data_IF_320019238033
#
_entry.id   IF_320019238033
#
_cell.length_a   1.000
_cell.length_b   1.000
_cell.length_c   1.000
_cell.angle_alpha   90.00
_cell.angle_beta   90.00
_cell.angle_gamma   90.00
#
_symmetry.space_group_name_H-M   'P 1'
#
loop_
_entity.id
_entity.type
_entity.pdbx_description
1 polymer ?
#
# COMPACT_ATOMS: atom_id res chain seq x y z
N UNK A 1 -12.88 21.11 -17.42
CA UNK A 1 -12.41 19.83 -16.62
C UNK A 1 -12.55 19.33 -15.58
N UNK A 2 -13.18 17.77 -16.41
CA UNK A 2 -13.72 16.84 -15.76
C UNK A 2 -12.46 16.28 -14.74
N UNK A 3 -12.88 17.15 -13.00
CA UNK A 3 -11.56 16.72 -12.08
C UNK A 3 -12.04 14.84 -11.43
N UNK A 4 -11.29 14.49 -12.17
CA UNK A 4 -10.99 12.62 -11.86
C UNK A 4 -11.04 12.76 -9.89
N UNK A 5 -11.70 12.04 -9.53
CA UNK A 5 -11.43 11.46 -8.00
C UNK A 5 -9.49 10.75 -8.38
N UNK A 6 -8.63 11.40 -7.41
CA UNK A 6 -7.27 11.05 -7.50
C UNK A 6 -6.64 10.29 -7.00
N UNK A 7 -5.70 9.29 -6.93
CA UNK A 7 -5.15 8.23 -6.10
C UNK A 7 -3.82 8.95 -6.28
N UNK A 8 -2.75 9.44 -5.27
CA UNK A 8 -1.24 9.25 -4.86
C UNK A 8 -0.72 7.93 -4.71
N UNK A 9 0.50 7.86 -5.42
CA UNK A 9 1.36 6.63 -5.26
C UNK A 9 2.65 7.63 -4.92
N UNK A 10 2.99 7.44 -3.92
CA UNK A 10 4.42 7.84 -3.09
C UNK A 10 5.63 6.82 -3.47
N UNK A 11 6.41 6.96 -4.17
CA UNK A 11 7.39 6.20 -4.65
C UNK A 11 8.56 6.58 -3.58
N UNK A 12 9.03 5.46 -3.47
CA UNK A 12 10.44 4.90 -2.30
C UNK A 12 11.24 4.39 -3.07
N UNK A 13 11.16 4.19 -4.30
CA UNK A 13 11.99 3.89 -5.32
C UNK A 13 12.12 2.14 -5.78
N UNK A 14 11.06 1.63 -5.28
CA UNK A 14 10.50 0.40 -5.69
C UNK A 14 10.83 0.08 -7.25
N UNK A 15 11.44 -0.96 -7.44
CA UNK A 15 11.40 -1.30 -9.31
C UNK A 15 10.00 -1.71 -10.05
N UNK A 16 9.16 -2.03 -9.10
CA UNK A 16 7.67 -2.38 -9.32
C UNK A 16 6.56 -1.38 -9.13
N UNK A 17 7.01 -0.21 -8.77
CA UNK A 17 6.23 0.89 -8.04
C UNK A 17 4.84 1.15 -9.42
N UNK A 18 5.60 0.89 -10.95
CA UNK A 18 4.72 0.66 -12.07
C UNK A 18 3.42 -0.44 -12.14
N UNK A 19 3.73 -0.99 -11.52
CA UNK A 19 2.33 -2.00 -11.33
C UNK A 19 1.30 -1.99 -10.70
N UNK A 20 1.41 -1.13 -9.72
CA UNK A 20 0.40 -0.63 -8.73
C UNK A 20 -0.33 0.33 -9.21
N UNK A 21 0.05 1.45 -10.27
CA UNK A 21 -0.23 2.29 -11.23
C UNK A 21 -1.17 1.44 -12.41
N UNK A 22 -0.69 0.03 -12.69
CA UNK A 22 -1.36 -0.48 -13.89
C UNK A 22 -2.48 -1.37 -12.83
N UNK A 23 -2.37 -1.64 -11.46
CA UNK A 23 -3.70 -2.64 -10.91
C UNK A 23 -4.83 -1.35 -10.93
N UNK A 24 -4.55 0.00 -10.45
CA UNK A 24 -5.64 0.85 -10.12
C UNK A 24 -6.39 1.50 -11.28
N UNK A 25 -5.20 1.16 -12.48
CA UNK A 25 -5.99 1.83 -13.76
C UNK A 25 -6.75 0.48 -14.44
N UNK A 26 -6.47 -0.66 -14.36
CA UNK A 26 -7.62 -1.86 -14.44
C UNK A 26 -9.02 -1.28 -13.83
N UNK A 27 -8.65 -0.62 -12.69
CA UNK A 27 -10.03 -0.66 -11.72
C UNK A 27 -10.72 1.01 -12.21
N UNK A 28 -10.22 1.53 -13.18
CA UNK A 28 -10.94 2.68 -13.75
C UNK A 28 -10.69 3.91 -12.61
N UNK A 29 -8.79 4.00 -12.56
CA UNK A 29 -8.64 4.93 -10.78
C UNK A 29 -7.78 5.74 -11.62
N UNK A 30 -7.63 7.12 -11.80
CA UNK A 30 -6.66 7.62 -11.98
C UNK A 30 -5.71 7.81 -10.69
N UNK A 31 -4.73 8.17 -11.23
CA UNK A 31 -3.18 7.64 -10.00
C UNK A 31 -2.18 8.69 -10.48
N UNK A 32 -0.85 8.84 -9.89
CA UNK A 32 -0.45 9.31 -10.69
C UNK A 32 0.83 8.44 -9.23
N UNK A 33 2.22 8.48 -9.80
CA UNK A 33 3.40 8.11 -9.38
C UNK A 33 4.25 9.67 -8.69
N UNK A 34 4.52 10.15 -7.89
CA UNK A 34 5.23 11.41 -7.57
C UNK A 34 6.41 10.16 -6.44
N UNK A 35 7.58 10.51 -6.97
CA UNK A 35 9.10 10.15 -6.13
C UNK A 35 8.32 11.22 -4.53
N UNK A 36 9.01 10.25 -3.47
CA UNK A 36 8.87 10.98 -1.98
C UNK A 36 9.59 12.12 -1.89
N UNK A 37 10.45 12.76 -2.91
CA UNK A 37 10.79 13.93 -2.59
C UNK A 37 10.56 14.92 -3.06
N UNK A 38 9.41 15.13 -3.98
CA UNK A 38 8.57 15.57 -4.07
C UNK A 38 7.20 16.22 -3.97
N UNK A 39 6.83 15.09 -3.20
CA UNK A 39 5.57 15.06 -2.10
C UNK A 39 5.77 16.11 -1.03
N UNK A 40 5.72 17.13 -1.30
CA UNK A 40 5.51 18.15 -0.13
C UNK A 40 4.24 18.41 0.83
N UNK A 41 4.51 19.18 1.93
CA UNK A 41 2.86 19.75 1.97
C UNK A 41 2.17 20.44 0.94
N UNK A 42 2.84 21.52 0.36
CA UNK A 42 2.37 22.21 -0.22
C UNK A 42 1.67 21.20 -1.77
N UNK A 43 2.45 20.66 -2.17
CA UNK A 43 1.96 19.17 -3.27
C UNK A 43 0.92 18.57 -2.77
N UNK A 44 0.88 18.13 -1.46
CA UNK A 44 -0.45 17.38 -0.97
C UNK A 44 -1.81 18.44 -1.08
N UNK A 45 -1.64 19.30 -0.55
CA UNK A 45 -2.75 20.01 -0.49
C UNK A 45 -3.32 20.56 -1.84
N UNK A 46 -2.42 20.30 -3.20
CA UNK A 46 -2.57 21.53 -4.04
C UNK A 46 -3.20 19.96 -4.90
N UNK A 47 -2.61 18.82 -4.72
CA UNK A 47 -2.69 17.70 -5.80
C UNK A 47 -4.20 17.27 -4.67
N UNK A 48 -4.48 17.30 -3.94
CA UNK A 48 -5.94 16.83 -2.92
C UNK A 48 -6.26 15.19 -3.19
N UNK A 49 -5.39 14.50 -2.99
CA UNK A 49 -5.29 13.16 -3.20
C UNK A 49 -6.96 12.55 -2.09
N UNK A 50 -7.57 11.20 -3.03
CA UNK A 50 -8.68 10.96 -2.45
C UNK A 50 -8.22 9.31 -1.43
N UNK A 51 -6.98 8.98 -1.88
CA UNK A 51 -6.54 7.64 -1.16
C UNK A 51 -4.87 7.99 -1.68
N UNK A 52 -3.91 7.47 -0.55
CA UNK A 52 -2.54 7.24 -0.84
C UNK A 52 -1.79 5.86 -0.61
N UNK A 53 -1.02 5.83 -2.10
CA UNK A 53 -0.36 4.49 -1.75
C UNK A 53 0.85 4.42 -1.46
N UNK A 54 1.74 4.05 -0.16
CA UNK A 54 2.81 4.08 0.33
C UNK A 54 3.73 2.84 -0.74
N UNK A 55 4.77 2.61 -1.77
CA UNK A 55 5.39 1.83 -2.39
C UNK A 55 6.04 1.15 -1.70
N UNK A 56 6.48 0.00 -2.16
CA UNK A 56 8.10 -0.54 -1.63
C UNK A 56 9.45 0.27 -1.90
N UNK A 57 10.53 -0.27 -1.69
CA UNK A 57 11.43 0.63 -1.41
C UNK A 57 13.11 -0.17 -1.18
N UNK A 58 14.07 0.22 -2.05
CA UNK A 58 15.33 -0.64 -1.76
C UNK A 58 16.16 -0.73 -0.46
N UNK A 59 15.55 0.24 0.41
CA UNK A 59 16.15 1.15 1.45
C UNK A 59 15.82 0.17 2.68
N UNK A 60 16.76 0.88 3.77
CA UNK A 60 15.93 0.26 5.37
C UNK A 60 15.72 1.54 5.92
N UNK A 61 14.65 1.15 6.47
CA UNK A 61 13.55 2.31 7.13
C UNK A 61 14.09 2.74 8.94
N UNK A 62 15.37 1.38 9.21
CA UNK A 62 16.26 1.59 10.06
C UNK A 62 17.21 2.84 9.97
N UNK A 63 17.53 2.87 8.66
CA UNK A 63 18.89 3.46 8.22
C UNK A 63 18.39 5.39 7.95
N UNK A 64 19.59 5.94 9.03
CA UNK A 64 19.47 7.14 9.10
C UNK A 64 19.18 7.74 7.58
N UNK A 65 18.40 9.10 7.46
CA UNK A 65 18.30 9.64 5.96
C UNK A 65 17.25 8.61 4.77
N UNK A 66 16.92 7.48 5.41
CA UNK A 66 15.97 6.81 4.61
C UNK A 66 14.74 7.30 4.03
N UNK A 67 14.13 7.25 2.81
CA UNK A 67 13.25 7.66 2.41
C UNK A 67 11.77 7.48 3.25
N UNK A 68 11.45 8.86 3.44
CA UNK A 68 10.14 9.03 4.42
C UNK A 68 9.02 10.01 3.39
N UNK A 69 7.79 9.60 3.96
CA UNK A 69 6.92 10.66 3.21
C UNK A 69 7.02 12.07 4.11
N UNK A 70 6.06 12.85 3.49
CA UNK A 70 5.41 14.10 4.15
C UNK A 70 4.87 13.82 5.90
N UNK A 71 5.21 14.49 7.04
CA UNK A 71 3.96 14.04 8.16
C UNK A 71 2.36 14.59 7.50
N UNK A 72 2.14 15.34 6.87
CA UNK A 72 1.01 15.62 6.19
C UNK A 72 0.24 14.78 5.69
N UNK A 73 0.83 13.15 5.06
CA UNK A 73 0.01 12.38 4.49
C UNK A 73 -0.92 11.95 5.38
N UNK A 74 -0.12 11.70 6.80
CA UNK A 74 -0.88 10.75 7.86
C UNK A 74 -2.30 11.89 8.26
N UNK A 75 -2.20 13.32 7.84
CA UNK A 75 -3.36 14.08 8.42
C UNK A 75 -3.75 14.55 7.42
N UNK A 76 -4.04 14.08 5.92
CA UNK A 76 -4.11 14.08 5.01
C UNK A 76 -5.97 13.70 5.07
N UNK A 77 -6.57 12.73 5.81
CA UNK A 77 -8.04 12.23 6.65
C UNK A 77 -8.18 11.31 5.72
N UNK A 78 -7.41 10.98 4.41
CA UNK A 78 -7.90 9.55 3.47
C UNK A 78 -7.49 8.65 3.96
N UNK A 79 -8.32 7.36 3.05
CA UNK A 79 -7.06 5.67 3.19
C UNK A 79 -5.61 6.17 2.81
N UNK A 80 -4.95 5.23 3.35
CA UNK A 80 -3.31 4.77 3.03
C UNK A 80 -3.21 3.32 3.25
N UNK A 81 -2.51 3.21 1.90
CA UNK A 81 -2.07 1.80 1.92
C UNK A 81 -0.63 1.78 1.81
N UNK A 82 0.04 0.73 2.97
CA UNK A 82 1.34 1.00 2.56
C UNK A 82 2.14 -0.69 2.34
N UNK A 83 2.76 -0.53 1.55
CA UNK A 83 2.98 -1.73 0.59
C UNK A 83 4.41 -2.15 1.03
N UNK A 84 5.21 -3.14 1.41
CA UNK A 84 6.73 -4.01 2.06
C UNK A 84 7.21 -2.59 2.94
N UNK A 85 8.09 -1.73 1.91
CA UNK A 85 9.02 -0.38 2.72
C UNK A 85 7.96 0.31 2.86
N UNK A 86 6.84 0.78 2.31
CA UNK A 86 5.60 1.69 2.85
C UNK A 86 4.92 1.47 3.76
N UNK A 87 4.22 -0.30 4.28
CA UNK A 87 4.20 -0.93 5.31
C UNK A 87 5.21 -0.19 6.74
N UNK A 88 6.74 -0.10 6.57
CA UNK A 88 7.41 -0.66 7.29
C UNK A 88 7.99 1.54 8.07
N UNK A 89 7.64 2.13 6.87
CA UNK A 89 7.32 3.59 6.88
C UNK A 89 6.58 3.86 8.03
N UNK A 90 5.53 3.39 7.04
CA UNK A 90 4.19 3.65 8.09
C UNK A 90 3.85 3.22 9.82
N UNK A 91 4.46 2.09 9.76
CA UNK A 91 4.94 1.64 11.24
C UNK A 91 6.05 2.70 11.86
N UNK A 92 6.71 2.89 11.35
CA UNK A 92 7.95 3.39 12.44
C UNK A 92 7.57 5.22 12.04
N UNK A 93 6.99 5.69 11.48
CA UNK A 93 6.55 7.29 11.33
C UNK A 93 5.27 7.17 12.79
N UNK A 94 4.75 5.85 12.68
CA UNK A 94 3.36 6.07 13.59
C UNK A 94 3.50 5.48 15.17
N UNK A 95 4.77 5.03 15.55
CA UNK A 95 5.16 4.64 17.12
C UNK A 95 5.27 3.17 16.91
N UNK A 96 5.18 2.38 16.06
CA UNK A 96 5.90 1.40 16.03
C UNK A 96 7.37 0.77 15.88
N UNK A 97 7.88 -0.19 15.61
CA UNK A 97 9.00 -0.39 15.71
C UNK A 97 9.38 -1.68 14.68
N UNK A 98 10.68 -1.33 13.58
CA UNK A 98 10.75 -1.82 12.49
C UNK A 98 12.45 -2.35 12.98
N UNK A 99 12.86 -3.65 12.38
CA UNK A 99 14.30 -4.04 13.09
C UNK A 99 14.98 -4.77 11.67
N UNK A 100 15.62 -4.56 11.65
CA UNK A 100 16.72 -5.83 10.66
C UNK A 100 16.75 -7.19 10.76
N UNK A 101 15.90 -8.18 10.05
CA UNK A 101 16.24 -9.68 10.36
C UNK A 101 17.08 -10.20 10.33
N UNK A 102 17.88 -10.79 11.31
CA UNK A 102 18.67 -12.28 11.26
C UNK A 102 17.91 -13.18 11.36
N UNK A 103 17.49 -13.31 10.20
CA UNK A 103 16.79 -14.94 9.99
C UNK A 103 15.16 -15.13 9.76
N UNK A 104 14.51 -13.90 9.95
CA UNK A 104 13.17 -13.35 9.24
C UNK A 104 13.44 -12.35 8.14
N UNK A 105 14.01 -12.82 7.27
CA UNK A 105 13.95 -12.35 5.90
C UNK A 105 13.15 -13.24 4.64
N UNK A 106 12.37 -12.78 4.87
CA UNK A 106 11.46 -13.35 3.31
C UNK A 106 11.64 -13.08 1.90
N UNK A 107 12.00 -13.89 0.87
CA UNK A 107 12.43 -13.48 -0.12
C UNK A 107 11.63 -14.58 -1.18
N UNK A 108 10.63 -13.89 -1.98
CA UNK A 108 9.78 -15.45 -2.70
C UNK A 108 8.34 -15.43 -2.23
N UNK A 109 7.89 -16.50 -3.02
CA UNK A 109 6.45 -17.28 -2.07
C UNK A 109 6.36 -17.86 -1.16
N UNK A 110 5.48 -16.72 -0.47
CA UNK A 110 5.07 -17.01 1.33
C UNK A 110 3.43 -17.25 1.02
N UNK A 111 3.32 -17.65 2.58
CA UNK A 111 1.64 -18.05 2.43
C UNK A 111 1.40 -17.28 3.72
N UNK A 112 0.04 -16.18 3.53
CA UNK A 112 -0.35 -15.83 4.60
C UNK A 112 -1.48 -16.34 5.72
N UNK A 113 -1.51 -16.29 6.74
CA UNK A 113 -2.36 -16.92 7.31
C UNK A 113 -3.19 -15.81 7.61
N UNK A 114 -4.74 -15.94 7.77
CA UNK A 114 -5.41 -14.56 8.29
C UNK A 114 -5.65 -14.89 9.94
N UNK A 115 -5.96 -13.98 10.55
CA UNK A 115 -6.38 -13.80 12.38
C UNK A 115 -7.67 -13.83 12.24
N UNK A 116 -8.54 -14.04 13.29
CA UNK A 116 -10.30 -14.33 13.53
C UNK A 116 -10.61 -12.67 13.22
N UNK A 117 -10.09 -11.67 13.01
CA UNK A 117 -10.86 -10.33 12.82
C UNK A 117 -10.87 -10.35 11.50
N UNK A 118 -12.21 -9.41 11.25
CA UNK A 118 -12.39 -9.31 10.27
C UNK A 118 -12.00 -7.68 9.55
N UNK A 119 -11.53 -7.74 7.74
CA UNK A 119 -11.33 -6.45 7.52
C UNK A 119 -11.81 -6.46 6.12
N UNK A 120 -12.25 -5.06 6.48
CA UNK A 120 -12.88 -4.98 4.71
C UNK A 120 -12.25 -4.83 3.28
N UNK A 121 -10.36 -4.43 3.96
CA UNK A 121 -9.88 -4.84 2.86
C UNK A 121 -9.16 -6.06 2.48
N UNK A 122 -9.79 -7.22 2.94
CA UNK A 122 -9.57 -8.19 3.29
C UNK A 122 -11.03 -9.54 2.81
N UNK A 123 -12.05 -8.42 2.20
CA UNK A 123 -13.09 -9.24 1.82
C UNK A 123 -13.36 -10.18 0.63
N UNK A 124 -13.42 -11.30 0.60
CA UNK A 124 -13.52 -12.37 -0.56
C UNK A 124 -12.03 -12.23 -1.00
N UNK A 125 -10.89 -12.14 -0.02
CA UNK A 125 -9.15 -12.31 -0.40
C UNK A 125 -8.99 -13.80 0.45
N UNK A 126 -8.97 -14.04 0.94
CA UNK A 126 -9.13 -15.51 1.62
C UNK A 126 -9.80 -16.33 0.85
N UNK A 127 -9.52 -17.27 0.15
CA UNK A 127 -10.56 -18.16 -0.59
C UNK A 127 -9.53 -19.73 -1.27
N UNK A 128 -8.66 -19.74 -0.80
CA UNK A 128 -8.10 -21.42 -0.82
C UNK A 128 -8.54 -21.68 0.28
N UNK A 129 -8.73 -23.01 -0.17
CA UNK A 129 -9.35 -24.55 0.73
C UNK A 129 -8.41 -24.83 1.83
N UNK A 130 -7.02 -24.22 2.13
CA UNK A 130 -6.51 -24.12 3.37
C UNK A 130 -6.62 -23.17 4.15
N UNK A 131 -7.26 -22.01 3.69
CA UNK A 131 -7.43 -20.84 4.71
C UNK A 131 -6.25 -19.97 4.08
N UNK A 132 -5.43 -20.02 3.62
CA UNK A 132 -3.94 -19.08 3.48
C UNK A 132 -4.38 -19.07 2.24
N UNK A 133 -3.53 -17.76 1.78
CA UNK A 133 -3.61 -16.91 0.57
C UNK A 133 -1.73 -16.85 -0.16
N UNK A 134 -1.13 -17.56 -1.18
CA UNK A 134 -0.07 -17.19 -1.63
C UNK A 134 0.38 -15.65 -1.89
N UNK A 135 1.44 -14.71 -1.52
CA UNK A 135 2.02 -14.30 -1.26
C UNK A 135 3.48 -13.59 -2.18
N UNK A 136 3.38 -12.82 -2.67
CA UNK A 136 5.18 -12.42 -2.95
C UNK A 136 5.78 -11.66 -1.90
N UNK A 137 6.39 -12.06 -1.26
CA UNK A 137 7.58 -11.39 -0.26
C UNK A 137 9.15 -11.08 -0.73
N UNK A 138 9.60 -9.49 -0.45
CA UNK A 138 10.66 -9.40 -0.55
C UNK A 138 11.33 -8.67 0.40
N UNK A 139 11.47 -8.81 1.58
CA UNK A 139 12.04 -7.99 2.91
C UNK A 139 13.52 -8.68 3.63
N UNK A 140 14.12 -8.07 3.70
CA UNK A 140 14.69 -8.03 5.38
C UNK A 140 14.83 -7.15 6.29
N UNK A 141 14.52 -6.45 6.29
CA UNK A 141 13.50 -5.39 7.14
C UNK A 141 12.03 -6.16 7.56
N UNK A 142 11.76 -6.11 8.87
CA UNK A 142 10.78 -6.78 9.43
C UNK A 142 9.95 -5.72 10.14
N UNK A 143 8.63 -5.95 10.72
CA UNK A 143 7.79 -4.69 11.69
C UNK A 143 8.20 -5.60 12.90
N UNK A 144 8.60 -5.49 13.68
CA UNK A 144 8.66 -5.85 15.23
C UNK A 144 7.89 -5.86 16.19
N UNK A 145 7.59 -4.61 16.00
CA UNK A 145 6.43 -3.82 16.79
C UNK A 145 5.17 -2.72 16.20
N UNK A 146 3.73 -3.25 15.88
CA UNK A 146 2.88 -2.34 15.68
C UNK A 146 2.77 -0.86 16.32
N UNK A 147 2.39 0.05 15.39
CA UNK A 147 2.11 1.20 16.16
C UNK A 147 0.83 1.02 17.01
N UNK A 148 0.71 2.10 17.64
CA UNK A 148 -0.65 2.18 18.47
C UNK A 148 -1.95 2.88 17.61
N UNK A 149 -2.73 2.10 17.63
CA UNK A 149 -4.01 1.61 16.98
C UNK A 149 -3.95 0.78 16.06
N UNK A 150 -3.13 0.24 15.82
CA UNK A 150 -2.90 -1.23 14.38
C UNK A 150 -3.60 -2.39 15.07
N UNK A 151 -3.59 -3.04 14.47
CA UNK A 151 -4.01 -4.46 14.97
C UNK A 151 -3.69 -5.55 13.78
N UNK A 152 -3.51 -6.65 14.23
CA UNK A 152 -3.08 -8.01 12.76
C UNK A 152 -3.84 -8.65 12.61
N UNK A 153 -4.01 -8.78 11.18
CA UNK A 153 -5.31 -9.33 10.44
C UNK A 153 -4.61 -10.36 9.41
N UNK A 154 -3.28 -10.88 9.30
CA UNK A 154 -2.62 -11.81 8.78
C UNK A 154 -1.13 -11.62 9.29
N UNK A 155 -0.71 -13.17 8.96
CA UNK A 155 0.78 -13.50 9.18
C UNK A 155 1.63 -14.63 8.75
N UNK A 156 2.61 -14.73 8.15
CA UNK A 156 3.20 -15.34 7.74
C UNK A 156 4.75 -15.93 8.80
N UNK A 157 5.53 -16.68 8.18
CA UNK A 157 6.49 -17.35 8.98
C UNK A 157 7.58 -16.69 9.10
N UNK A 158 8.06 -15.45 8.63
CA UNK A 158 8.96 -14.28 8.56
C UNK A 158 8.39 -13.14 9.11
N UNK A 159 7.01 -12.54 8.74
CA UNK A 159 6.37 -11.80 8.95
C UNK A 159 5.12 -11.65 9.69
N UNK A 160 5.61 -11.48 11.66
CA UNK A 160 3.94 -11.78 12.06
C UNK A 160 3.26 -11.02 12.06
N UNK A 161 3.65 -9.74 10.98
CA UNK A 161 2.76 -8.85 10.60
C UNK A 161 2.59 -8.16 9.71
N UNK A 162 2.30 -9.57 8.85
CA UNK A 162 2.75 -9.31 7.28
C UNK A 162 0.85 -8.59 6.51
N UNK A 163 -0.36 -8.48 7.90
CA UNK A 163 -1.51 -7.20 7.12
C UNK A 163 -1.72 -6.58 8.70
N UNK A 164 -1.87 -5.65 8.44
CA UNK A 164 -1.75 -4.47 10.01
C UNK A 164 -2.79 -3.57 9.30
N UNK A 165 -3.43 -3.21 9.70
CA UNK A 165 -4.58 -1.74 9.63
C UNK A 165 -4.74 -1.71 10.92
N UNK A 166 -5.25 -0.09 10.81
CA UNK A 166 -6.18 0.80 12.19
C UNK A 166 -6.74 1.59 11.20
N UNK A 167 -8.44 0.84 11.26
CA UNK A 167 -9.42 1.15 10.60
C UNK A 167 -9.76 2.34 10.84
N UNK A 168 -9.83 2.93 12.62
CA UNK A 168 -10.43 3.80 12.55
C UNK A 168 -9.71 5.21 12.02
N UNK A 169 -8.40 5.15 11.51
CA UNK A 169 -7.97 6.06 10.95
C UNK A 169 -7.89 5.87 9.10
N UNK A 170 -8.47 5.02 8.66
CA UNK A 170 -8.27 4.11 7.26
C UNK A 170 -6.71 3.80 6.80
N UNK A 171 -5.96 3.89 7.88
CA UNK A 171 -4.31 3.21 7.41
C UNK A 171 -4.34 1.67 7.51
N UNK A 172 -4.02 1.11 6.46
CA UNK A 172 -3.89 -0.28 6.02
C UNK A 172 -2.27 -0.90 5.51
N UNK A 173 -2.02 -1.78 5.91
CA UNK A 173 -0.28 -1.77 5.48
C UNK A 173 -0.12 -3.63 5.54
N UNK A 174 0.93 -3.72 4.41
CA UNK A 174 0.98 -5.15 3.63
C UNK A 174 2.41 -5.49 3.56
N UNK A 175 3.11 -6.64 4.27
CA UNK A 175 4.77 -6.73 3.80
C UNK A 175 4.60 -6.79 2.57
N UNK A 176 3.95 -8.01 1.78
CA UNK A 176 3.81 -8.31 0.64
C UNK A 176 3.94 -7.15 -0.87
N UNK A 177 3.83 -8.29 -1.72
CA UNK A 177 3.73 -7.34 -2.95
C UNK A 177 2.50 -7.86 -3.98
N UNK A 178 0.95 -7.08 -3.36
CA UNK A 178 0.05 -7.70 -3.92
C UNK A 178 -0.15 -6.78 -5.41
N UNK A 179 1.35 -6.09 -5.95
CA UNK A 179 0.91 -5.41 -7.53
C UNK A 179 1.78 -6.82 -8.43
N UNK A 180 2.32 -7.51 -7.84
CA UNK A 180 2.94 -8.86 -8.82
C UNK A 180 2.19 -10.01 -8.60
N UNK A 181 2.56 -10.78 -10.14
CA UNK A 181 1.95 -11.55 -10.22
C UNK A 181 1.78 -13.00 -9.66
N UNK A 182 2.99 -13.45 -9.08
CA UNK A 182 3.55 -14.02 -7.91
C UNK A 182 2.83 -14.04 -6.58
N UNK A 183 1.67 -12.61 -6.47
CA UNK A 183 0.75 -12.52 -5.50
C UNK A 183 -0.66 -12.66 -6.32
N UNK A 184 -1.36 -13.77 -6.49
CA UNK A 184 -2.53 -13.98 -7.70
C UNK A 184 -3.58 -13.60 -7.56
N UNK A 185 -3.75 -13.22 -5.78
CA UNK A 185 -5.05 -12.87 -5.66
C UNK A 185 -4.71 -10.99 -5.22
N UNK A 186 -3.59 -10.41 -5.44
CA UNK A 186 -3.49 -9.08 -5.22
C UNK A 186 -4.38 -8.28 -5.74
N UNK A 187 -4.71 -8.38 -7.22
CA UNK A 187 -5.85 -7.55 -7.36
C UNK A 187 -7.21 -7.69 -6.75
N UNK A 188 -7.91 -8.16 -5.87
CA UNK A 188 -8.66 -8.37 -5.17
C UNK A 188 -8.13 -7.42 -3.87
N UNK A 189 -7.03 -6.98 -3.19
CA UNK A 189 -6.79 -6.36 -2.65
C UNK A 189 -6.86 -4.41 -3.03
N UNK A 190 -6.73 -4.56 -4.26
CA UNK A 190 -6.73 -2.88 -5.02
C UNK A 190 -8.04 -2.72 -5.09
N UNK A 191 -8.83 -3.17 -5.62
CA UNK A 191 -10.28 -3.29 -5.40
C UNK A 191 -11.01 -3.24 -4.58
N UNK A 192 -10.53 -3.59 -3.04
CA UNK A 192 -11.42 -3.39 -1.74
C UNK A 192 -10.83 -1.95 -1.66
N UNK A 193 -9.58 -1.96 -1.77
CA UNK A 193 -9.00 -0.38 -0.86
C UNK A 193 -9.33 0.59 -1.88
N UNK A 194 -10.13 0.52 -3.33
CA UNK A 194 -10.14 1.82 -3.92
C UNK A 194 -11.98 1.92 -3.49
N UNK A 195 -12.70 0.71 -3.40
CA UNK A 195 -13.83 0.87 -2.79
C UNK A 195 -13.86 1.55 -1.72
N UNK A 196 -13.17 1.15 -0.50
CA UNK A 196 -13.03 1.38 0.89
C UNK A 196 -12.50 3.11 1.19
N UNK A 197 -11.78 3.14 -0.20
CA UNK A 197 -11.69 4.73 -0.41
C UNK A 197 -12.39 5.84 -1.14
N UNK A 198 -13.96 4.61 -1.15
CA UNK A 198 -15.10 5.71 -1.95
C UNK A 198 -14.85 6.05 -3.66
N UNK A 199 -13.84 5.57 -4.40
CA UNK A 199 -13.44 5.60 -5.65
C UNK A 199 -14.91 4.89 -6.59
N UNK A 200 -15.33 6.10 -7.47
CA UNK A 200 -16.66 5.48 -8.42
C UNK A 200 -15.94 4.99 -9.71
N UNK A 201 -14.56 4.61 -10.17
CA UNK A 201 -14.58 4.49 -11.54
C UNK A 201 -14.19 5.32 -12.20
N UNK A 202 -14.71 6.55 -12.24
CA UNK A 202 -14.85 8.09 -13.19
C UNK A 202 -13.82 8.06 -14.48
N UNK A 203 -12.97 7.50 -14.60
CA UNK A 203 -11.56 7.42 -14.94
C UNK A 203 -11.40 6.09 -16.30
N UNK A 204 -10.87 6.25 -17.72
CA UNK A 204 -10.49 5.57 -18.54
C UNK A 204 -9.56 6.34 -19.20
N UNK A 205 -8.74 5.04 -19.56
CA UNK A 205 -7.85 5.69 -20.76
C UNK A 205 -7.93 5.87 -22.02
N UNK A 206 -9.28 6.01 -22.11
CA UNK A 206 -10.07 6.01 -23.66
C UNK A 206 -9.82 7.69 -23.32
N UNK A 207 -11.19 8.03 -22.20
CA UNK A 207 -11.18 9.43 -21.42
C UNK A 207 -10.13 10.03 -21.39
N UNK A 208 -9.41 9.72 -20.72
CA UNK A 208 -7.72 10.84 -20.83
C UNK A 208 -7.27 10.73 -22.60
N UNK A 209 -7.01 10.03 -23.27
CA UNK A 209 -6.70 10.33 -24.43
C UNK A 209 -7.85 11.13 -25.24
N UNK A 210 -9.32 11.41 -25.44
CA UNK A 210 -9.88 12.57 -25.81
C UNK A 210 -9.87 13.38 -24.94
N UNK A 211 -9.76 13.51 -23.97
CA UNK A 211 -9.15 15.02 -22.98
C UNK A 211 -7.99 15.41 -23.89
N UNK A 212 -7.03 14.84 -23.72
CA UNK A 212 -5.85 15.56 -24.30
C UNK A 212 -5.89 15.87 -25.57
N UNK A 213 -6.45 14.99 -26.59
CA UNK A 213 -6.95 15.62 -27.84
C UNK A 213 -7.18 16.61 -28.34
N UNK A 214 -8.41 17.26 -27.13
CA UNK A 214 -9.21 18.61 -27.36
C UNK A 214 -8.70 19.51 -26.44
N UNK A 215 -7.00 18.94 -26.16
CA UNK A 215 -6.24 20.64 -25.81
C UNK A 215 -5.25 20.94 -26.76
#
# INVERSE_FOLDING_TARGET
>A
MTQHQRLLIIDFGSQVTQLIARRLRELNVYCEIHPYQNVTDAFLKDFAPKAIIFSGGPDSVTRAGSPRPPASAFQAGVPILGICYGQQVMMQELGGLVESGHGTAEFGRAYVTPSDERLPLLEGWFEASDGREQVWMSHGDHVSKIAPGFQVYGTSPGAPFAITADPARNFYAVQFHPEVHHTPRGAKLYENFVKLAGFTGDWTMASYRDEAIRK
#
